data_IF_598987574491
#
_entry.id   IF_598987574491
#
_cell.length_a   1.000
_cell.length_b   1.000
_cell.length_c   1.000
_cell.angle_alpha   90.00
_cell.angle_beta   90.00
_cell.angle_gamma   90.00
#
_symmetry.space_group_name_H-M   'P 1'
#
loop_
_entity.id
_entity.type
_entity.pdbx_description
1 polymer ?
#
# COMPACT_ATOMS: atom_id res chain seq x y z
N UNK A 1 -16.19 21.19 19.66
CA UNK A 1 -17.02 20.30 19.63
C UNK A 1 -16.42 19.39 18.38
N UNK A 2 -15.93 18.18 18.46
CA UNK A 2 -15.25 17.70 17.38
C UNK A 2 -16.69 17.28 16.70
N UNK A 3 -17.13 17.47 15.07
CA UNK A 3 -17.98 16.60 14.46
C UNK A 3 -17.87 15.63 13.95
N UNK A 4 -18.56 14.40 14.49
CA UNK A 4 -18.14 12.83 14.37
C UNK A 4 -18.94 13.13 12.92
N UNK A 5 -17.93 12.72 11.77
CA UNK A 5 -18.56 12.36 10.99
C UNK A 5 -18.42 10.60 10.95
N UNK A 6 -19.85 9.78 10.26
CA UNK A 6 -20.30 8.37 10.20
C UNK A 6 -20.57 8.70 8.90
N UNK A 7 -19.67 7.73 8.14
CA UNK A 7 -20.05 7.15 6.65
C UNK A 7 -19.82 5.66 6.96
N UNK A 8 -20.31 5.40 5.28
CA UNK A 8 -19.80 3.72 4.97
C UNK A 8 -18.43 3.69 5.00
N UNK A 9 -17.49 4.03 5.53
CA UNK A 9 -16.11 4.15 5.15
C UNK A 9 -15.42 2.36 4.98
N UNK A 10 -15.42 2.69 4.14
CA UNK A 10 -14.44 1.00 3.74
C UNK A 10 -12.85 1.24 4.11
N UNK A 11 -12.28 1.03 5.47
CA UNK A 11 -10.97 1.45 5.33
C UNK A 11 -10.09 0.23 4.81
N UNK A 12 -10.48 -0.88 4.38
CA UNK A 12 -9.83 -1.94 4.08
C UNK A 12 -9.36 -1.64 2.31
N UNK A 13 -10.85 -0.52 1.60
CA UNK A 13 -10.94 -0.16 0.33
C UNK A 13 -9.44 1.20 0.37
N UNK A 14 -9.60 2.11 1.10
CA UNK A 14 -8.64 3.49 1.94
C UNK A 14 -7.25 2.65 1.65
N UNK A 15 -7.42 1.83 1.96
CA UNK A 15 -5.66 1.54 2.77
C UNK A 15 -4.87 1.00 1.66
N UNK A 16 -5.60 0.18 0.71
CA UNK A 16 -5.49 -0.37 -0.37
C UNK A 16 -5.03 0.52 -1.39
N UNK A 17 -5.54 1.77 -1.46
CA UNK A 17 -5.64 3.32 -2.91
C UNK A 17 -4.15 3.35 -2.21
N UNK A 18 -4.14 4.04 -0.94
CA UNK A 18 -3.22 4.84 -0.41
C UNK A 18 -1.78 4.09 -0.28
N UNK A 19 -1.69 2.70 -0.02
CA UNK A 19 -0.52 2.01 -0.39
C UNK A 19 -0.21 2.08 -2.00
N UNK A 20 -1.24 1.65 -2.56
CA UNK A 20 -0.60 1.94 -4.45
C UNK A 20 0.03 2.88 -4.82
N UNK A 21 -0.59 3.89 -4.43
CA UNK A 21 -0.24 5.68 -4.28
C UNK A 21 1.45 6.01 -3.90
N UNK A 22 1.51 5.27 -2.78
CA UNK A 22 2.93 5.21 -2.39
C UNK A 22 4.16 4.76 -3.18
N UNK A 23 3.58 3.06 -3.13
CA UNK A 23 4.39 2.48 -4.16
C UNK A 23 4.79 2.99 -5.39
N UNK A 24 3.59 3.61 -6.05
CA UNK A 24 3.29 4.48 -7.72
C UNK A 24 4.84 5.30 -7.71
N UNK A 25 5.27 5.76 -6.32
CA UNK A 25 6.69 7.12 -6.56
C UNK A 25 7.79 6.54 -6.48
N UNK A 26 7.49 4.68 -6.86
CA UNK A 26 9.01 4.05 -6.71
C UNK A 26 9.09 3.30 -8.02
N UNK A 27 8.10 3.08 -8.86
CA UNK A 27 7.51 2.04 -9.31
C UNK A 27 7.12 2.43 -10.82
N UNK A 28 7.30 1.97 -12.34
CA UNK A 28 6.52 2.28 -13.54
C UNK A 28 5.74 2.08 -13.43
N UNK A 29 4.64 2.33 -14.42
CA UNK A 29 3.25 1.77 -14.68
C UNK A 29 3.04 0.67 -14.76
N UNK A 30 4.33 0.24 -15.71
CA UNK A 30 4.35 -1.57 -15.99
C UNK A 30 4.52 -1.95 -14.42
N UNK A 31 5.54 -1.79 -14.18
CA UNK A 31 6.10 -2.66 -13.17
C UNK A 31 4.46 -2.29 -11.97
N UNK A 32 4.00 -1.32 -11.46
CA UNK A 32 2.74 -1.02 -10.71
C UNK A 32 1.65 -2.01 -11.04
N UNK A 33 1.67 -2.85 -12.46
CA UNK A 33 0.42 -3.85 -12.61
C UNK A 33 1.02 -5.01 -12.26
N UNK A 34 2.33 -5.78 -12.01
CA UNK A 34 2.06 -6.66 -11.30
C UNK A 34 2.56 -6.52 -9.68
N UNK A 35 2.46 -5.41 -9.58
CA UNK A 35 1.98 -5.66 -7.93
C UNK A 35 0.73 -5.81 -7.37
N UNK A 36 0.51 -7.04 -6.62
CA UNK A 36 -0.73 -7.14 -5.80
C UNK A 36 -0.17 -6.76 -4.48
N UNK A 37 -1.86 -6.01 -3.97
CA UNK A 37 -1.62 -5.50 -2.67
C UNK A 37 -2.64 -6.02 -1.78
N UNK A 38 -2.21 -6.74 -0.45
CA UNK A 38 -3.66 -7.90 0.08
C UNK A 38 -3.36 -6.74 1.35
N UNK A 39 -4.25 -7.10 2.57
CA UNK A 39 -4.53 -6.61 3.78
C UNK A 39 -5.20 -7.93 4.41
N UNK A 40 -4.12 -8.41 5.32
CA UNK A 40 -4.34 -9.36 5.81
C UNK A 40 -5.28 -9.24 6.99
N UNK A 41 -6.77 -9.25 7.33
CA UNK A 41 -7.76 -8.91 7.95
C UNK A 41 -7.36 -9.75 9.42
N UNK A 42 -6.90 -10.60 9.90
CA UNK A 42 -6.43 -10.92 10.83
C UNK A 42 -5.47 -10.62 11.75
N UNK A 43 -4.06 -10.35 11.02
CA UNK A 43 -3.22 -9.15 11.52
C UNK A 43 -3.13 -7.73 10.97
N UNK A 44 -3.79 -6.86 10.42
CA UNK A 44 -4.04 -5.83 10.19
C UNK A 44 -2.76 -5.29 9.56
N UNK A 45 -2.16 -6.55 8.59
CA UNK A 45 -0.75 -6.17 7.83
C UNK A 45 -1.15 -5.97 6.32
N UNK A 46 -0.69 -4.70 6.20
CA UNK A 46 -0.43 -4.68 4.17
C UNK A 46 0.62 -5.30 3.93
N UNK A 47 -0.01 -6.07 2.72
CA UNK A 47 1.57 -6.75 2.27
C UNK A 47 1.58 -6.67 0.64
N UNK A 48 3.03 -6.81 0.26
CA UNK A 48 2.91 -6.54 -1.39
C UNK A 48 3.51 -8.06 -2.06
N UNK A 49 2.86 -7.94 -3.09
CA UNK A 49 3.08 -9.46 -3.61
C UNK A 49 3.61 -8.87 -4.92
N UNK A 50 5.13 -9.13 -5.51
CA UNK A 50 5.73 -8.47 -6.79
C UNK A 50 6.77 -9.76 -7.16
N UNK A 51 7.24 -9.61 -8.10
CA UNK A 51 8.59 -10.26 -8.70
C UNK A 51 9.74 -10.01 -7.55
N UNK A 52 10.48 -10.46 -7.75
CA UNK A 52 11.97 -10.25 -6.70
C UNK A 52 12.47 -8.71 -6.90
N UNK A 53 12.92 -8.54 -7.90
CA UNK A 53 13.14 -7.33 -8.44
C UNK A 53 12.36 -5.94 -7.96
N UNK A 54 11.40 -6.27 -8.06
CA UNK A 54 9.78 -4.94 -7.87
C UNK A 54 9.75 -5.04 -6.05
N UNK A 55 9.85 -6.32 -5.51
CA UNK A 55 9.96 -6.02 -4.06
C UNK A 55 11.25 -5.81 -3.40
N UNK A 56 11.99 -6.10 -3.81
CA UNK A 56 13.11 -5.46 -3.28
C UNK A 56 13.40 -3.71 -3.32
N UNK A 57 13.01 -3.67 -4.64
CA UNK A 57 12.81 -1.90 -4.94
C UNK A 57 11.70 -0.81 -4.15
N UNK A 58 11.11 -1.83 -3.79
CA UNK A 58 9.46 -0.91 -3.04
C UNK A 58 10.32 -1.27 -1.60
N UNK A 59 10.71 -2.51 -1.22
CA UNK A 59 11.43 -2.14 0.41
C UNK A 59 12.71 -1.57 0.64
N UNK A 60 13.24 -1.42 -0.58
CA UNK A 60 14.55 -0.50 0.13
C UNK A 60 14.31 1.18 0.13
N UNK A 61 13.05 1.43 -0.97
CA UNK A 61 12.39 2.53 -0.97
C UNK A 61 11.53 3.23 0.59
N UNK A 62 10.65 2.00 0.78
CA UNK A 62 10.13 2.23 1.59
C UNK A 62 10.82 2.57 3.35
N UNK A 63 11.95 1.56 3.24
CA UNK A 63 12.74 1.71 4.52
C UNK A 63 13.54 2.94 4.67
N UNK A 64 13.57 3.79 2.97
CA UNK A 64 13.97 5.17 3.25
C UNK A 64 12.94 6.56 3.60
N UNK A 65 12.01 6.16 3.87
CA UNK A 65 10.69 6.99 4.16
C UNK A 65 10.28 6.66 5.85
N UNK A 66 11.17 5.35 6.46
CA UNK A 66 11.23 5.46 7.67
C UNK A 66 12.34 6.28 8.58
N UNK A 67 13.01 6.70 7.94
CA UNK A 67 14.23 7.80 8.34
C UNK A 67 13.82 9.25 8.75
#
# INVERSE_FOLDING_TARGET
MPIKRTGNFDLAKEMKIRARKMISQFLSEEELLEVTIEINKTTSKLSFHAPDAISEEITINLAKLDQ
#
